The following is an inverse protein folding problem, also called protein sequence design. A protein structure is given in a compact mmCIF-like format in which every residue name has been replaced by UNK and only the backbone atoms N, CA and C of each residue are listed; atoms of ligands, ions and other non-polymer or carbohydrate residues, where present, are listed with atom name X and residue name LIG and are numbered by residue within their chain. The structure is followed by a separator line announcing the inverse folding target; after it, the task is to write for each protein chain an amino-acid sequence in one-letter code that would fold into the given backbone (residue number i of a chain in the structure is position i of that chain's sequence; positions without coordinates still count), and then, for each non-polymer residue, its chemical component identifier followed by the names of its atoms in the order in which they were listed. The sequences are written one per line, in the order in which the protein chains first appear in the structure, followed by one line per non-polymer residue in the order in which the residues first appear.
data_IF_320837145499
#
_entry.id   IF_320837145499
#
_cell.length_a   1.000
_cell.length_b   1.000
_cell.length_c   1.000
_cell.angle_alpha   90.00
_cell.angle_beta   90.00
_cell.angle_gamma   90.00
#
_symmetry.space_group_name_H-M   'P 1'
#
loop_
_entity.id
_entity.type
_entity.pdbx_description
1 polymer ?
#
# COMPACT_ATOMS: atom_id res chain seq x y z
N UNK A 1 6.26 -1.35 36.29
CA UNK A 1 6.27 -2.14 35.02
C UNK A 1 5.47 -1.68 34.23
N UNK A 2 5.87 -1.36 33.01
CA UNK A 2 5.89 -0.05 31.85
C UNK A 2 4.39 -1.39 30.91
N UNK A 3 2.89 -0.89 30.81
CA UNK A 3 2.19 -1.31 30.06
C UNK A 3 2.72 -1.78 28.66
N UNK A 4 3.07 -2.99 28.24
CA UNK A 4 2.93 -3.15 26.54
C UNK A 4 2.15 -2.25 25.90
N UNK A 5 2.63 -1.43 25.46
CA UNK A 5 1.50 -0.66 24.57
C UNK A 5 2.48 -1.17 23.07
N UNK A 6 1.37 -2.87 22.98
CA UNK A 6 1.31 -3.20 21.46
C UNK A 6 0.67 -1.99 20.27
N UNK A 7 0.92 -1.96 19.47
CA UNK A 7 0.73 -0.62 18.52
C UNK A 7 -0.44 -1.51 18.03
N UNK A 8 -1.43 -0.42 17.69
CA UNK A 8 -2.62 -1.36 17.73
C UNK A 8 -3.23 -0.81 16.03
N UNK A 9 -1.78 -0.63 15.60
CA UNK A 9 -1.71 -1.30 14.05
C UNK A 9 -0.40 -0.92 13.49
N UNK A 10 0.08 -2.04 12.29
CA UNK A 10 1.42 -1.97 12.15
C UNK A 10 0.97 -1.86 10.63
N UNK A 11 1.97 -0.66 10.54
CA UNK A 11 2.50 -0.55 9.08
C UNK A 11 2.92 -1.69 8.21
N UNK A 12 2.20 -1.99 7.30
CA UNK A 12 2.80 -3.17 6.33
C UNK A 12 3.86 -3.69 5.91
N UNK A 13 3.94 -2.01 5.31
CA UNK A 13 5.00 -1.44 4.14
C UNK A 13 4.15 -1.43 2.69
N UNK A 14 2.78 -1.54 3.11
CA UNK A 14 2.09 -1.87 1.85
C UNK A 14 1.10 -0.64 1.32
N UNK A 15 0.93 -0.34 0.10
CA UNK A 15 0.19 0.44 -0.25
C UNK A 15 -0.95 -0.01 -0.99
N UNK A 16 -2.07 0.54 -1.12
CA UNK A 16 -3.20 -0.22 -1.64
C UNK A 16 -3.62 1.03 -2.96
N UNK A 17 -3.25 0.92 -3.98
CA UNK A 17 -3.17 1.56 -5.38
C UNK A 17 -4.45 1.51 -6.03
N UNK A 18 -5.26 2.54 -6.37
CA UNK A 18 -6.31 2.07 -7.57
C UNK A 18 -5.63 3.23 -8.92
N UNK A 19 -6.02 3.01 -9.78
CA UNK A 19 -5.70 3.05 -10.69
C UNK A 19 -6.92 3.37 -11.89
N UNK A 20 -6.65 4.29 -12.75
CA UNK A 20 -7.60 4.83 -13.64
C UNK A 20 -7.76 3.73 -14.66
N UNK A 21 -9.20 3.31 -15.71
CA UNK A 21 -9.22 2.48 -16.42
C UNK A 21 -8.25 2.53 -17.53
N UNK A 22 -7.96 1.38 -18.14
CA UNK A 22 -6.68 1.50 -19.35
C UNK A 22 -5.80 1.56 -19.30
N UNK A 23 -5.29 1.79 -17.41
CA UNK A 23 -3.62 1.53 -17.23
C UNK A 23 -3.54 0.04 -16.77
N UNK A 24 -2.45 -0.14 -17.25
CA UNK A 24 -1.87 -1.45 -16.78
C UNK A 24 -1.25 -1.44 -15.90
N UNK A 25 -1.65 -2.43 -14.75
CA UNK A 25 -1.89 -2.52 -13.12
C UNK A 25 -0.05 -3.26 -13.43
N UNK A 26 0.63 -3.84 -13.95
CA UNK A 26 1.76 -4.68 -14.19
C UNK A 26 2.75 -3.97 -14.29
N UNK A 27 2.79 -2.95 -15.51
CA UNK A 27 3.66 -1.96 -16.26
C UNK A 27 3.78 -0.80 -15.25
N UNK A 28 2.69 -0.29 -14.16
CA UNK A 28 2.62 0.78 -13.66
C UNK A 28 3.32 -0.16 -12.38
N UNK A 29 3.63 -0.92 -11.77
CA UNK A 29 3.75 -1.56 -10.57
C UNK A 29 5.83 -1.48 -10.75
N UNK A 30 5.88 -2.33 -12.15
CA UNK A 30 7.58 -2.09 -12.28
C UNK A 30 8.19 -1.38 -12.67
N UNK A 31 7.05 0.27 -13.04
CA UNK A 31 7.74 1.11 -13.46
C UNK A 31 8.06 2.30 -12.02
N UNK A 32 6.99 2.06 -11.29
CA UNK A 32 7.06 2.32 -9.91
C UNK A 32 7.84 2.04 -8.93
N UNK A 33 8.77 0.44 -9.34
CA UNK A 33 9.72 0.76 -8.42
C UNK A 33 9.23 -0.18 -6.85
N UNK A 34 8.02 -0.39 -6.95
CA UNK A 34 7.66 -1.36 -6.03
C UNK A 34 7.46 -3.18 -6.55
N UNK A 35 6.90 -3.84 -5.35
CA UNK A 35 6.66 -4.65 -5.95
C UNK A 35 5.36 -5.26 -5.93
N UNK A 36 5.13 -5.65 -7.02
CA UNK A 36 3.15 -6.11 -7.32
C UNK A 36 3.06 -7.27 -6.45
N UNK A 37 2.28 -7.04 -5.61
CA UNK A 37 1.77 -8.05 -3.84
C UNK A 37 0.42 -8.34 -4.59
N UNK A 38 0.27 -8.21 -4.95
CA UNK A 38 -1.89 -8.19 -5.69
C UNK A 38 -2.03 -7.40 -6.38
N UNK A 39 -3.53 -8.05 -7.35
CA UNK A 39 -4.31 -6.91 -8.04
C UNK A 39 -5.45 -8.15 -8.72
N UNK A 40 -6.18 -6.82 -9.25
CA UNK A 40 -7.63 -7.63 -9.53
C UNK A 40 -8.30 -6.62 -11.06
N UNK A 41 -8.92 -7.56 -11.81
CA UNK A 41 -9.75 -6.89 -12.87
C UNK A 41 -10.20 -5.49 -13.34
N UNK A 42 -10.36 -4.64 -11.53
CA UNK A 42 -10.92 -3.89 -11.96
C UNK A 42 -10.03 -2.72 -11.08
N UNK A 43 -8.45 -2.50 -11.84
CA UNK A 43 -7.52 -1.80 -11.06
C UNK A 43 -6.87 -1.44 -10.25
N UNK A 44 -7.53 -2.20 -9.45
CA UNK A 44 -7.12 -2.64 -8.10
C UNK A 44 -5.87 -3.41 -7.63
N UNK A 45 -4.47 -2.77 -6.72
CA UNK A 45 -3.67 -3.64 -6.39
C UNK A 45 -3.24 -3.00 -5.25
N UNK A 46 -2.02 -4.16 -4.67
CA UNK A 46 -1.12 -4.03 -3.90
C UNK A 46 0.13 -3.71 -4.07
N UNK A 47 0.74 -3.06 -3.66
CA UNK A 47 2.24 -3.05 -3.85
C UNK A 47 3.20 -2.69 -2.26
N UNK A 48 4.04 -3.39 -2.56
CA UNK A 48 4.92 -3.55 -1.37
C UNK A 48 6.66 -2.45 -1.31
N UNK A 49 6.24 -2.19 -0.66
CA UNK A 49 7.73 -0.96 -0.36
C UNK A 49 9.33 -1.90 -0.35
N UNK A 50 9.93 -1.25 -0.57
CA UNK A 50 10.94 -2.50 0.45
C UNK A 50 11.50 -1.91 1.50
N UNK A 51 11.77 -2.93 2.05
CA UNK A 51 12.27 -2.22 3.52
C UNK A 51 13.76 -1.17 3.58
N UNK A 52 13.11 -0.39 4.86
CA UNK A 52 13.84 0.87 5.22
C UNK A 52 13.05 2.29 4.01
N UNK A 53 12.35 2.01 3.16
CA UNK A 53 11.78 3.00 1.86
C UNK A 53 10.89 3.86 2.94
N UNK A 54 10.92 4.98 2.32
CA UNK A 54 9.94 6.00 3.32
C UNK A 54 8.83 5.76 2.43
N UNK A 55 7.84 5.11 3.31
CA UNK A 55 6.67 4.98 3.06
C UNK A 55 5.58 5.98 2.64
N UNK A 56 5.88 7.50 3.34
CA UNK A 56 5.55 8.49 3.47
C UNK A 56 5.67 9.39 1.76
N UNK A 57 6.71 9.32 1.52
CA UNK A 57 6.93 9.88 0.53
C UNK A 57 6.51 9.07 -0.88
N UNK A 58 6.87 7.59 -0.83
CA UNK A 58 6.19 6.96 -1.82
C UNK A 58 4.82 7.54 -2.00
N UNK A 59 4.01 7.23 -0.85
CA UNK A 59 2.27 7.53 -0.82
C UNK A 59 2.14 9.09 -1.46
N UNK A 60 3.23 10.08 -1.19
CA UNK A 60 3.14 11.34 -1.43
C UNK A 60 3.20 11.18 -3.51
N UNK A 61 4.53 10.31 -3.39
CA UNK A 61 4.78 10.28 -5.19
C UNK A 61 3.25 9.98 -5.58
N UNK A 62 2.90 8.62 -5.03
CA UNK A 62 1.78 8.10 -6.08
C UNK A 62 0.55 8.78 -6.02
N UNK A 63 0.26 9.93 -5.40
CA UNK A 63 -0.60 10.42 -4.68
C UNK A 63 -0.51 11.53 -6.01
N UNK A 64 0.36 11.97 -6.51
CA UNK A 64 0.67 13.05 -7.53
C UNK A 64 0.50 12.42 -8.87
N UNK A 65 0.90 11.32 -9.06
CA UNK A 65 0.72 10.57 -10.46
C UNK A 65 -0.66 10.95 -10.96
N UNK A 66 -0.67 11.14 -12.04
CA UNK A 66 -1.63 11.34 -12.69
C UNK A 66 -3.19 9.64 -13.19
N UNK A 67 -1.53 8.64 -13.32
CA UNK A 67 -2.53 7.45 -13.44
C UNK A 67 -3.29 6.88 -12.59
N UNK A 68 -2.94 7.21 -11.32
CA UNK A 68 -3.36 6.73 -9.95
C UNK A 68 -4.87 7.83 -9.49
N UNK A 69 -5.77 6.76 -9.35
CA UNK A 69 -7.29 7.26 -9.13
C UNK A 69 -6.95 7.94 -7.15
N UNK A 70 -6.76 6.45 -6.57
CA UNK A 70 -6.47 6.76 -5.06
C UNK A 70 -5.68 5.93 -4.49
N UNK A 71 -4.67 6.39 -3.84
CA UNK A 71 -3.60 5.56 -2.67
C UNK A 71 -4.24 5.46 -1.73
N UNK A 72 -3.53 4.99 -0.33
CA UNK A 72 -3.63 4.43 1.26
C UNK A 72 -2.34 3.68 1.50
N UNK A 73 -2.22 3.71 2.48
CA UNK A 73 -1.05 2.77 2.98
C UNK A 73 -2.38 2.10 3.83
N UNK A 74 -1.62 0.69 3.43
CA UNK A 74 -2.31 -0.59 4.50
C UNK A 74 -2.03 -0.47 5.76
N UNK A 75 -2.59 -1.06 6.44
CA UNK A 75 -2.76 -0.59 8.10
C UNK A 75 -3.41 -2.47 8.65
N UNK A 76 -2.01 -3.07 8.71
CA UNK A 76 -2.56 -4.28 9.54
C UNK A 76 -3.04 -4.14 10.81
N UNK A 77 -4.59 -3.94 11.09
CA UNK A 77 -4.88 -3.48 12.43
C UNK A 77 -4.42 -5.30 13.03
N UNK A 78 -4.07 -5.37 13.79
CA UNK A 78 -4.83 -6.79 14.69
C UNK A 78 -5.94 -6.81 15.06
N UNK A 79 -6.92 -7.24 14.38
CA UNK A 79 -8.20 -7.98 14.81
C UNK A 79 -7.72 -8.70 15.58
N UNK A 80 -8.01 -7.89 17.25
CA UNK A 80 -8.78 -9.18 17.79
C UNK A 80 -9.95 -9.70 17.96
N UNK A 81 -9.64 -10.81 17.48
CA UNK A 81 -10.94 -12.21 17.77
C UNK A 81 -11.85 -11.45 18.98
N UNK A 82 -12.89 -11.38 18.88
CA UNK A 82 -13.37 -11.53 20.48
C UNK A 82 -13.84 -13.10 20.65
N UNK A 83 -12.79 -13.39 21.99
CA UNK A 83 -12.84 -14.25 23.04
C UNK A 83 -14.45 -14.74 22.91
#
# INVERSE_FOLDING_TARGET
MTEAHEPFATVTGKLVVKLKPGVDAAAFAADSGLRLDWQNDTQLMVLAASEGSDLLAVLEKLKRDPQVMRVKLDRAVLKHEPM
#
